data_IF_910410283000
#
_entry.id   IF_910410283000
#
_cell.length_a   1.000
_cell.length_b   1.000
_cell.length_c   1.000
_cell.angle_alpha   90.00
_cell.angle_beta   90.00
_cell.angle_gamma   90.00
#
_symmetry.space_group_name_H-M   'P 1'
#
loop_
_entity.id
_entity.type
_entity.pdbx_description
1 polymer ?
#
# COMPACT_ATOMS: atom_id res chain seq x y z
N UNK A 1 8.23 10.16 -16.15
CA UNK A 1 6.70 10.49 -15.48
C UNK A 1 6.72 9.97 -13.52
N UNK A 2 6.80 8.51 -13.82
CA UNK A 2 5.99 7.15 -12.61
C UNK A 2 7.92 8.01 -11.90
N UNK A 3 8.64 8.37 -12.73
CA UNK A 3 10.10 8.42 -11.86
C UNK A 3 10.29 9.56 -11.17
N UNK A 4 9.77 10.98 -11.72
CA UNK A 4 9.24 11.72 -10.76
C UNK A 4 8.84 11.82 -9.59
N UNK A 5 7.64 10.81 -9.44
CA UNK A 5 7.11 10.55 -8.23
C UNK A 5 7.67 9.91 -7.58
N UNK A 6 8.54 8.64 -7.99
CA UNK A 6 9.58 7.86 -6.95
C UNK A 6 10.18 8.98 -6.73
N UNK A 7 11.23 9.83 -7.30
CA UNK A 7 12.31 10.74 -6.89
C UNK A 7 11.37 11.72 -5.70
N UNK A 8 10.51 12.00 -5.71
CA UNK A 8 9.83 12.59 -4.51
C UNK A 8 9.78 11.87 -3.07
N UNK A 9 9.28 10.62 -3.40
CA UNK A 9 9.15 9.71 -2.65
C UNK A 9 10.48 9.00 -1.68
N UNK A 10 11.32 9.08 -2.92
CA UNK A 10 13.24 8.99 -2.36
C UNK A 10 13.65 9.96 -1.69
N UNK A 11 13.20 11.16 -2.06
CA UNK A 11 13.48 12.25 -1.36
C UNK A 11 12.66 11.79 0.15
N UNK A 12 11.57 12.42 0.11
CA UNK A 12 11.09 12.04 1.30
C UNK A 12 11.11 11.62 2.21
N UNK A 13 11.24 9.89 2.07
CA UNK A 13 12.97 8.87 2.88
C UNK A 13 13.86 9.64 3.27
N UNK A 14 14.84 10.17 2.55
CA UNK A 14 16.07 10.71 2.84
C UNK A 14 15.84 11.59 3.51
N UNK A 15 14.92 12.51 4.03
CA UNK A 15 14.65 13.48 4.58
C UNK A 15 14.39 12.78 6.46
N UNK A 16 13.23 11.96 6.09
CA UNK A 16 12.16 12.15 7.29
C UNK A 16 12.73 10.92 7.87
N UNK A 17 13.41 9.87 7.49
CA UNK A 17 14.26 9.02 8.04
C UNK A 17 15.32 8.87 8.71
N UNK A 18 15.99 10.29 8.94
CA UNK A 18 17.53 10.38 9.34
C UNK A 18 17.31 11.99 10.24
N UNK A 19 18.08 12.04 11.05
CA UNK A 19 18.16 13.43 12.09
C UNK A 19 17.38 13.17 13.02
N UNK A 20 16.78 14.36 12.82
CA UNK A 20 15.77 14.69 14.11
C UNK A 20 14.64 13.58 13.94
N UNK A 21 14.37 13.63 12.70
CA UNK A 21 13.21 12.25 12.44
C UNK A 21 13.67 10.72 12.92
N UNK A 22 14.65 10.51 13.11
CA UNK A 22 15.12 9.41 13.34
C UNK A 22 14.54 8.41 14.47
N UNK A 23 13.86 9.10 16.03
CA UNK A 23 13.42 8.69 16.63
C UNK A 23 11.07 8.76 16.13
N UNK A 24 10.96 9.44 15.28
CA UNK A 24 9.79 9.29 14.92
C UNK A 24 9.51 8.47 13.85
N UNK A 25 10.73 7.75 12.90
CA UNK A 25 10.86 6.74 12.28
C UNK A 25 10.36 5.42 13.10
N UNK A 26 11.65 5.30 14.42
CA UNK A 26 11.67 4.44 15.33
C UNK A 26 10.58 3.81 15.53
N UNK A 27 9.65 4.95 16.36
CA UNK A 27 8.40 4.97 16.61
C UNK A 27 6.91 4.35 15.60
N UNK A 28 7.05 5.08 14.29
CA UNK A 28 6.72 4.72 13.38
C UNK A 28 6.53 3.18 12.93
N UNK A 29 8.02 2.74 13.08
CA UNK A 29 8.53 1.09 12.94
C UNK A 29 7.95 0.50 13.84
N UNK A 30 8.17 0.52 14.87
CA UNK A 30 7.89 0.30 15.90
C UNK A 30 6.15 -0.27 15.86
N UNK A 31 5.14 1.16 15.51
CA UNK A 31 3.88 0.82 15.33
C UNK A 31 3.57 0.16 14.34
N UNK A 32 4.05 0.07 13.13
CA UNK A 32 3.38 -0.67 11.90
C UNK A 32 3.96 -2.27 11.72
N UNK A 33 4.66 -2.71 12.50
CA UNK A 33 4.64 -3.78 12.53
C UNK A 33 4.59 -4.59 13.97
N UNK A 34 4.37 -3.65 14.75
CA UNK A 34 3.14 -4.08 15.71
C UNK A 34 1.37 -4.39 15.10
N UNK A 35 1.23 -3.69 14.58
CA UNK A 35 -0.40 -3.88 14.03
C UNK A 35 -0.08 -4.79 12.53
N UNK A 36 1.11 -5.20 11.63
CA UNK A 36 1.41 -5.80 10.80
C UNK A 36 1.97 -7.18 10.75
N UNK A 37 2.25 -7.59 11.77
CA UNK A 37 2.93 -8.71 12.51
C UNK A 37 4.75 -8.30 12.62
N UNK A 38 5.35 -9.32 13.36
CA UNK A 38 6.70 -8.73 13.59
C UNK A 38 7.19 -9.58 11.81
N UNK A 39 8.40 -8.20 12.13
CA UNK A 39 9.55 -8.22 11.16
C UNK A 39 10.59 -9.12 10.97
N UNK A 40 10.94 -10.04 10.16
CA UNK A 40 11.63 -11.00 9.67
C UNK A 40 12.52 -10.68 8.89
N UNK A 41 14.04 -10.22 9.30
CA UNK A 41 15.08 -9.59 8.35
C UNK A 41 15.62 -10.63 7.56
N UNK A 42 15.32 -11.90 7.77
CA UNK A 42 16.17 -13.41 7.23
C UNK A 42 15.05 -13.54 5.94
N UNK A 43 13.89 -13.52 5.92
CA UNK A 43 12.90 -13.74 5.30
C UNK A 43 12.85 -12.95 3.59
N UNK A 44 12.34 -13.74 2.79
CA UNK A 44 12.37 -13.48 1.31
C UNK A 44 11.29 -12.11 1.20
N UNK A 45 10.64 -12.05 2.05
CA UNK A 45 9.57 -11.07 2.13
C UNK A 45 10.09 -9.24 2.60
N UNK A 46 11.30 -9.53 3.14
CA UNK A 46 11.59 -8.44 4.34
C UNK A 46 11.71 -7.34 3.44
N UNK A 47 11.95 -6.80 2.19
CA UNK A 47 12.47 -5.60 1.42
C UNK A 47 10.63 -5.60 1.19
N UNK A 48 10.02 -6.24 0.41
CA UNK A 48 8.68 -6.41 0.03
C UNK A 48 7.79 -5.32 1.47
N UNK A 49 8.03 -6.40 2.41
CA UNK A 49 7.23 -5.33 3.60
C UNK A 49 8.16 -4.34 3.89
N UNK A 50 9.49 -4.02 3.81
CA UNK A 50 9.76 -2.28 4.09
C UNK A 50 9.48 -1.52 3.24
N UNK A 51 9.08 -1.88 1.64
CA UNK A 51 8.32 -1.22 0.91
C UNK A 51 7.02 -0.61 1.46
N UNK A 52 6.32 -1.66 1.71
CA UNK A 52 4.80 -1.25 2.41
C UNK A 52 4.95 -0.54 3.93
N UNK A 53 5.92 -0.56 4.43
CA UNK A 53 6.37 0.11 5.71
C UNK A 53 6.32 1.75 5.23
N UNK A 54 7.49 1.96 4.16
CA UNK A 54 7.89 3.30 3.61
C UNK A 54 6.72 3.86 3.36
N UNK A 55 5.54 3.41 2.77
CA UNK A 55 4.71 3.92 1.76
C UNK A 55 3.57 4.22 2.84
N UNK A 56 3.61 3.43 3.84
CA UNK A 56 2.31 3.74 4.92
C UNK A 56 3.44 5.01 6.13
N UNK A 57 4.44 5.11 6.47
CA UNK A 57 4.86 5.93 7.11
C UNK A 57 5.15 7.17 5.81
N UNK A 58 5.07 7.43 4.72
CA UNK A 58 4.71 8.90 4.27
C UNK A 58 3.57 9.30 4.22
N UNK A 59 2.32 8.08 4.10
CA UNK A 59 0.84 8.53 3.35
C UNK A 59 -0.30 8.22 4.81
N UNK A 60 -0.04 7.26 5.75
CA UNK A 60 -0.76 7.23 6.54
C UNK A 60 -0.14 7.45 8.13
N UNK A 61 1.19 7.71 8.45
CA UNK A 61 1.67 7.55 9.78
C UNK A 61 1.31 9.46 10.16
N UNK A 62 1.04 9.85 11.29
CA UNK A 62 0.91 11.20 11.79
C UNK A 62 2.15 11.00 12.94
N UNK A 63 2.27 12.15 12.65
CA UNK A 63 3.53 13.45 13.26
C UNK A 63 3.21 13.66 14.45
N UNK A 64 3.81 13.82 15.36
CA UNK A 64 3.52 14.66 16.89
C UNK A 64 2.57 15.52 16.48
N UNK A 65 2.49 16.80 15.74
CA UNK A 65 1.89 17.56 14.97
C UNK A 65 0.73 17.33 14.47
N UNK A 66 0.31 15.86 14.52
CA UNK A 66 -0.96 15.62 14.00
C UNK A 66 -1.10 15.01 12.41
N UNK A 67 0.20 15.95 11.98
CA UNK A 67 0.25 16.11 10.25
C UNK A 67 0.89 14.72 9.78
N UNK A 68 0.47 14.54 8.43
CA UNK A 68 1.10 13.45 7.57
C UNK A 68 2.67 13.81 6.98
N UNK A 69 3.67 12.73 7.21
CA UNK A 69 4.78 12.99 6.76
C UNK A 69 4.76 13.71 4.89
N UNK A 70 3.80 13.43 4.42
CA UNK A 70 3.65 13.71 2.68
C UNK A 70 3.39 15.18 3.19
N UNK A 71 1.94 15.26 4.07
CA UNK A 71 1.76 16.72 4.31
C UNK A 71 3.19 17.87 4.35
N UNK A 72 3.44 17.58 5.76
CA UNK A 72 5.11 18.52 5.94
C UNK A 72 6.13 18.50 5.04
N UNK A 73 6.19 17.32 3.98
CA UNK A 73 6.40 17.33 2.76
C UNK A 73 6.45 18.11 1.85
N UNK A 74 5.15 18.30 1.71
CA UNK A 74 5.04 19.35 0.37
C UNK A 74 4.57 20.78 0.89
N UNK A 75 4.51 20.96 2.10
CA UNK A 75 4.39 22.36 3.04
C UNK A 75 6.04 22.81 2.61
N UNK A 76 6.81 22.40 2.61
CA UNK A 76 8.13 22.66 3.14
C UNK A 76 9.34 22.95 1.41
N UNK A 77 8.22 22.08 0.65
CA UNK A 77 9.18 22.35 -0.33
C UNK A 77 8.72 22.84 -2.09
N UNK A 78 7.42 23.46 -1.48
CA UNK A 78 6.38 24.42 -2.77
C UNK A 78 6.58 23.49 -3.76
N UNK A 79 6.20 22.03 -3.92
CA UNK A 79 5.71 21.61 -5.24
C UNK A 79 4.79 21.73 -6.21
N UNK A 80 4.86 21.42 -7.05
CA UNK A 80 3.73 22.24 -8.43
C UNK A 80 2.22 21.70 -7.90
N UNK A 81 1.09 22.15 -8.13
CA UNK A 81 -0.17 21.76 -7.77
C UNK A 81 -0.60 20.32 -8.14
N UNK A 82 -0.59 19.99 -9.09
CA UNK A 82 -0.67 18.64 -9.97
C UNK A 82 0.02 17.63 -9.11
N UNK A 83 1.10 17.91 -8.88
CA UNK A 83 2.01 17.11 -7.81
C UNK A 83 1.38 16.83 -6.51
N UNK A 84 1.23 17.97 -5.86
CA UNK A 84 0.68 17.54 -4.30
C UNK A 84 -0.58 17.01 -4.64
N UNK A 85 -1.30 17.94 -5.19
CA UNK A 85 -2.64 16.69 -5.32
C UNK A 85 -2.66 15.36 -5.71
N UNK A 86 -1.66 14.93 -6.11
CA UNK A 86 -1.35 13.58 -6.96
C UNK A 86 -1.02 12.74 -5.23
N UNK A 87 -0.03 13.36 -4.60
CA UNK A 87 0.67 12.76 -3.30
C UNK A 87 0.02 13.13 -1.94
N UNK A 88 -1.46 14.13 -1.89
CA UNK A 88 -2.46 14.06 -1.29
C UNK A 88 -3.25 13.15 -1.32
N UNK A 89 -3.75 12.54 -2.46
CA UNK A 89 -4.69 11.45 -2.97
C UNK A 89 -4.43 10.12 -3.35
N UNK A 90 -3.21 9.60 -2.95
CA UNK A 90 -2.78 8.55 -2.55
C UNK A 90 -4.10 7.16 -2.62
N UNK A 91 -4.54 6.33 -3.23
CA UNK A 91 -5.47 5.19 -2.89
C UNK A 91 -4.71 3.95 -2.58
N UNK A 92 -4.68 3.68 -1.69
CA UNK A 92 -4.63 2.90 -0.51
C UNK A 92 -4.87 1.90 -0.67
N UNK A 93 -5.40 0.22 -1.51
CA UNK A 93 -6.43 -0.54 -1.34
C UNK A 93 -5.59 -2.09 -1.71
N UNK A 94 -7.02 -2.57 -1.43
CA UNK A 94 -6.94 -3.76 -1.94
C UNK A 94 -7.00 -4.16 -3.20
N UNK A 95 -6.05 -4.58 -4.29
CA UNK A 95 -6.36 -4.76 -5.26
C UNK A 95 -6.54 -6.31 -6.17
N UNK A 96 -6.94 -6.47 -7.23
CA UNK A 96 -6.72 -8.22 -8.34
C UNK A 96 -6.05 -7.66 -9.58
N UNK A 97 -5.20 -8.40 -10.17
CA UNK A 97 -4.75 -8.07 -11.53
C UNK A 97 -5.51 -8.75 -12.28
N UNK A 98 -6.42 -7.98 -13.04
CA UNK A 98 -7.58 -8.48 -13.68
C UNK A 98 -7.40 -9.43 -15.44
N UNK A 99 -5.95 -8.82 -16.16
CA UNK A 99 -5.34 -8.92 -16.87
C UNK A 99 -4.07 -8.05 -17.50
N UNK A 100 -3.52 -8.15 -19.23
CA UNK A 100 -2.92 -7.23 -19.43
C UNK A 100 -3.90 -6.75 -20.69
N UNK A 101 -4.31 -5.39 -20.95
CA UNK A 101 -5.04 -4.78 -22.19
C UNK A 101 -4.58 -5.03 -23.44
N UNK A 102 -4.98 -5.01 -24.56
CA UNK A 102 -4.55 -5.20 -25.89
C UNK A 102 -3.47 -3.97 -26.27
N UNK A 103 -2.85 -2.78 -25.17
CA UNK A 103 -2.23 -1.71 -25.39
C UNK A 103 -0.78 -2.63 -24.24
N UNK A 104 -0.96 -3.39 -23.87
CA UNK A 104 -0.19 -4.11 -23.24
C UNK A 104 0.23 -3.37 -21.92
N UNK A 105 -0.88 -2.39 -21.41
CA UNK A 105 -0.92 -2.18 -20.16
C UNK A 105 -1.75 -2.82 -18.66
N UNK A 106 -1.18 -3.16 -17.63
CA UNK A 106 -1.97 -3.39 -16.47
C UNK A 106 -2.76 -3.09 -16.14
N UNK A 107 -3.83 -3.88 -16.28
CA UNK A 107 -5.26 -3.47 -15.61
C UNK A 107 -5.85 -4.36 -14.11
N UNK A 108 -6.04 -3.41 -13.23
CA UNK A 108 -6.37 -3.39 -11.83
C UNK A 108 -7.94 -3.88 -11.49
N UNK A 109 -8.41 -4.36 -10.73
CA UNK A 109 -9.62 -4.30 -9.97
C UNK A 109 -9.50 -3.71 -8.37
N UNK A 110 -9.30 -2.48 -8.11
CA UNK A 110 -9.67 -2.26 -6.59
C UNK A 110 -10.83 -2.75 -6.41
N UNK A 111 -11.04 -4.12 -5.46
CA UNK A 111 -11.75 -4.91 -4.53
C UNK A 111 -12.50 -4.00 -3.30
N UNK A 112 -11.64 -2.79 -3.00
CA UNK A 112 -12.19 -2.20 -1.77
C UNK A 112 -12.79 -0.87 -1.97
N UNK A 113 -12.86 -0.46 -3.69
CA UNK A 113 -13.62 0.88 -4.27
C UNK A 113 -14.78 0.48 -5.10
N UNK A 114 -14.27 -0.65 -5.57
CA UNK A 114 -14.97 -1.91 -6.87
C UNK A 114 -15.02 -1.03 -8.32
N UNK A 115 -13.52 -0.17 -8.21
CA UNK A 115 -13.10 0.57 -9.18
C UNK A 115 -12.40 -0.23 -10.38
N UNK A 116 -11.99 0.09 -11.60
CA UNK A 116 -11.26 -0.68 -12.55
C UNK A 116 -9.86 0.62 -12.64
N UNK A 117 -8.98 0.43 -12.41
CA UNK A 117 -7.83 0.92 -12.77
C UNK A 117 -6.72 0.27 -13.81
N UNK A 118 -6.10 1.24 -14.91
CA UNK A 118 -5.20 1.12 -15.59
C UNK A 118 -4.09 1.75 -15.55
N UNK A 119 -2.97 0.95 -15.27
CA UNK A 119 -1.44 1.47 -15.06
C UNK A 119 -1.05 2.15 -16.26
N UNK A 120 -0.06 3.15 -16.24
CA UNK A 120 0.51 4.10 -17.50
C UNK A 120 1.49 2.60 -18.44
N UNK A 121 1.59 2.67 -19.41
CA UNK A 121 2.13 2.05 -20.57
C UNK A 121 3.67 1.78 -19.87
N UNK A 122 4.48 0.63 -20.12
CA UNK A 122 5.18 0.35 -19.70
C UNK A 122 5.74 0.36 -18.03
N UNK A 123 5.06 0.47 -17.31
CA UNK A 123 4.92 0.34 -15.80
C UNK A 123 5.91 -0.62 -15.75
N UNK A 124 6.88 -0.60 -14.52
CA UNK A 124 7.68 -1.23 -14.21
C UNK A 124 7.15 -2.71 -13.84
N UNK A 125 8.12 -3.70 -14.24
CA UNK A 125 7.58 -4.90 -14.54
C UNK A 125 7.29 -5.38 -12.85
N UNK A 126 6.03 -5.71 -12.17
CA UNK A 126 5.66 -6.37 -10.74
C UNK A 126 5.08 -7.55 -11.55
N UNK A 127 6.16 -8.92 -11.01
CA UNK A 127 6.26 -10.38 -11.53
C UNK A 127 4.48 -10.51 -10.78
N UNK A 128 3.39 -10.01 -11.48
CA UNK A 128 1.98 -9.99 -11.10
C UNK A 128 1.31 -11.46 -12.07
N UNK A 129 0.77 -12.31 -11.64
CA UNK A 129 0.23 -13.50 -12.74
C UNK A 129 -1.03 -12.60 -12.22
N UNK A 130 -1.91 -13.36 -13.60
CA UNK A 130 -3.51 -12.78 -13.46
C UNK A 130 -4.59 -13.56 -12.08
N UNK A 131 -4.78 -13.07 -12.11
CA UNK A 131 -5.63 -13.34 -10.46
C UNK A 131 -5.15 -12.87 -9.41
N UNK A 132 -3.87 -12.66 -9.03
CA UNK A 132 -2.92 -11.90 -7.86
C UNK A 132 -3.55 -11.04 -7.01
N UNK A 133 -4.01 -11.52 -6.13
CA UNK A 133 -4.83 -10.17 -4.84
C UNK A 133 -3.49 -9.77 -3.95
N UNK A 134 -3.86 -8.60 -4.07
CA UNK A 134 -2.86 -7.93 -2.78
C UNK A 134 -3.08 -6.85 -2.07
N UNK A 135 -2.71 -6.28 -1.19
CA UNK A 135 -2.71 -4.80 -0.92
C UNK A 135 -1.40 -3.63 -1.45
N UNK A 136 -1.64 -2.46 -2.05
CA UNK A 136 -1.01 -1.51 -2.17
C UNK A 136 -1.48 -0.22 -2.48
N UNK A 137 -0.84 0.75 -3.00
CA UNK A 137 -1.16 2.44 -3.10
C UNK A 137 -0.80 2.46 -5.04
N UNK A 138 -1.86 2.86 -5.24
CA UNK A 138 -2.20 3.49 -6.42
C UNK A 138 -2.46 5.26 -6.42
N UNK A 139 -0.93 5.55 -7.11
CA UNK A 139 -1.31 7.45 -7.59
C UNK A 139 -1.97 7.23 -8.39
N UNK A 140 -2.70 8.17 -8.67
CA UNK A 140 -3.08 9.39 -10.42
C UNK A 140 -2.11 10.11 -10.36
N UNK A 141 -1.45 10.24 -11.05
CA UNK A 141 -0.56 12.05 -11.57
C UNK A 141 -0.59 11.80 -13.02
N UNK A 142 -1.07 13.49 -13.86
CA UNK A 142 -1.39 13.86 -14.99
C UNK A 142 -2.29 12.83 -15.71
N UNK A 143 -2.96 12.47 -14.96
CA UNK A 143 -4.19 11.66 -16.13
C UNK A 143 -3.90 10.12 -16.22
N UNK A 144 -2.43 9.44 -15.42
CA UNK A 144 -2.30 8.24 -15.83
C UNK A 144 -1.94 7.44 -14.21
N UNK A 145 -1.93 6.42 -14.07
CA UNK A 145 -2.49 5.41 -13.05
C UNK A 145 -1.09 4.71 -12.42
N UNK A 146 -0.28 5.05 -11.28
CA UNK A 146 0.95 4.62 -11.13
C UNK A 146 0.83 3.32 -9.98
N UNK A 147 1.43 2.08 -9.91
CA UNK A 147 1.28 1.43 -8.91
C UNK A 147 2.86 1.69 -8.01
N UNK A 148 2.76 2.55 -6.85
CA UNK A 148 3.70 2.39 -5.47
C UNK A 148 4.23 1.03 -5.24
N UNK A 149 5.57 1.08 -4.71
CA UNK A 149 6.57 0.06 -4.44
C UNK A 149 5.55 -1.40 -3.31
N UNK A 150 5.13 -0.69 -2.28
CA UNK A 150 5.30 -1.22 -1.13
C UNK A 150 3.58 -2.10 -1.43
N UNK A 151 3.94 -3.31 -2.24
CA UNK A 151 3.23 -4.17 -2.32
C UNK A 151 3.39 -5.70 -1.56
N UNK A 152 2.12 -5.78 -0.55
CA UNK A 152 2.01 -6.76 -0.12
C UNK A 152 0.93 -8.19 -1.01
N UNK A 153 1.32 -8.97 -1.06
CA UNK A 153 0.97 -10.42 -1.94
C UNK A 153 -0.16 -10.98 -1.06
N UNK A 154 -1.44 -11.32 -1.41
CA UNK A 154 -2.27 -12.03 -0.84
C UNK A 154 -2.56 -13.51 -1.41
N UNK A 155 -2.91 -14.28 -0.54
CA UNK A 155 -3.08 -15.89 -0.58
C UNK A 155 -4.32 -15.83 -1.84
N UNK A 156 -4.23 -16.27 -2.73
CA UNK A 156 -5.63 -16.67 -3.72
C UNK A 156 -6.57 -16.95 -3.61
N UNK A 157 -6.89 -18.27 -3.16
CA UNK A 157 -7.82 -18.66 -2.12
C UNK A 157 -8.61 -17.97 -1.29
N UNK A 158 -8.04 -16.84 -0.98
CA UNK A 158 -8.87 -16.14 -0.10
C UNK A 158 -9.87 -14.99 -0.57
N UNK A 159 -9.33 -14.70 -1.79
CA UNK A 159 -9.79 -13.82 -2.76
C UNK A 159 -11.69 -13.47 -2.62
N UNK A 160 -12.34 -14.41 -2.38
CA UNK A 160 -13.63 -14.71 -2.16
C UNK A 160 -14.51 -14.00 -0.68
N UNK A 161 -13.78 -14.24 0.23
CA UNK A 161 -13.71 -13.84 1.69
C UNK A 161 -13.50 -12.02 1.82
N UNK A 162 -12.29 -12.23 0.73
CA UNK A 162 -11.71 -10.66 1.23
C UNK A 162 -13.12 -10.16 0.24
N UNK A 163 -13.44 -10.37 -1.06
CA UNK A 163 -14.38 -9.34 -1.50
C UNK A 163 -15.92 -9.17 -1.22
N UNK A 164 -15.90 -10.12 -0.34
CA UNK A 164 -17.21 -9.67 0.99
C UNK A 164 -16.99 -9.06 2.08
N UNK A 165 -15.74 -9.01 2.68
CA UNK A 165 -15.54 -7.93 3.61
C UNK A 165 -15.02 -7.05 3.03
N UNK A 166 -14.64 -6.69 2.23
CA UNK A 166 -14.32 -4.94 1.15
C UNK A 166 -15.48 -4.06 1.59
N UNK A 167 -16.64 -5.08 0.75
CA UNK A 167 -18.20 -4.66 0.41
C UNK A 167 -18.92 -4.49 1.62
N UNK A 168 -18.31 -4.76 2.94
CA UNK A 168 -18.72 -4.51 4.66
C UNK A 168 -17.80 -3.42 5.01
N UNK A 169 -16.58 -3.39 4.57
CA UNK A 169 -15.75 -2.38 5.37
C UNK A 169 -16.21 -0.82 4.31
N UNK A 170 -16.43 -0.87 3.10
CA UNK A 170 -16.80 -0.02 2.26
C UNK A 170 -18.31 1.15 2.41
N UNK A 171 -19.51 -0.39 3.56
CA UNK A 171 -20.78 0.48 3.40
C UNK A 171 -20.34 1.26 4.81
N UNK A 172 -19.59 0.97 5.63
CA UNK A 172 -19.31 1.91 6.75
C UNK A 172 -18.73 3.52 6.43
N UNK A 173 -18.15 3.73 5.27
CA UNK A 173 -17.79 5.05 4.82
C UNK A 173 -17.10 5.68 5.35
N UNK A 174 -15.98 5.02 6.02
CA UNK A 174 -14.99 5.27 6.96
C UNK A 174 -13.52 5.37 6.59
N UNK A 175 -12.69 6.04 6.15
CA UNK A 175 -11.26 6.21 6.04
C UNK A 175 -10.48 5.23 6.50
N UNK A 176 -10.63 5.52 8.27
CA UNK A 176 -10.50 4.78 9.48
C UNK A 176 -10.51 3.49 9.17
N UNK A 177 -11.66 2.94 9.00
CA UNK A 177 -12.18 1.28 8.83
C UNK A 177 -11.82 0.72 7.72
N UNK A 178 -11.52 1.48 6.71
CA UNK A 178 -10.88 1.20 5.26
C UNK A 178 -9.10 0.68 5.80
N UNK A 179 -8.49 1.68 6.33
CA UNK A 179 -7.17 1.68 6.91
C UNK A 179 -6.90 0.48 7.87
N UNK A 180 -7.96 0.05 8.54
CA UNK A 180 -7.65 -0.87 9.90
C UNK A 180 -7.77 -2.20 8.64
N UNK A 181 -8.95 -2.61 7.89
CA UNK A 181 -9.10 -3.53 7.25
C UNK A 181 -7.57 -4.08 6.59
N UNK A 182 -6.96 -2.64 5.80
CA UNK A 182 -6.01 -2.80 4.95
C UNK A 182 -4.89 -3.54 6.12
N UNK A 183 -4.65 -3.08 6.80
CA UNK A 183 -3.80 -3.04 7.97
C UNK A 183 -3.48 -4.62 8.17
N UNK A 184 -4.90 -5.04 8.53
CA UNK A 184 -5.55 -6.33 9.34
C UNK A 184 -4.76 -7.40 8.17
N UNK A 185 -5.53 -6.86 7.08
CA UNK A 185 -4.66 -8.16 5.89
C UNK A 185 -3.60 -8.67 5.57
N UNK A 186 -2.49 -7.25 6.10
CA UNK A 186 -1.60 -7.91 5.84
C UNK A 186 -0.88 -7.91 7.41
N UNK A 187 -1.42 -8.31 8.68
CA UNK A 187 -1.25 -9.20 9.83
C UNK A 187 -1.46 -10.43 9.45
N UNK A 188 -3.03 -10.52 8.80
CA UNK A 188 -3.50 -12.05 8.54
C UNK A 188 -2.21 -13.02 7.16
N UNK A 189 -1.70 -11.70 6.73
CA UNK A 189 -0.80 -12.04 5.65
C UNK A 189 0.66 -13.05 6.46
N UNK A 190 1.18 -12.65 6.99
CA UNK A 190 2.02 -12.32 8.10
C UNK A 190 2.17 -13.78 8.42
N UNK A 191 0.35 -14.23 9.42
CA UNK A 191 -0.24 -14.69 10.33
C UNK A 191 0.61 -16.52 9.38
N UNK A 192 -0.37 -16.36 8.06
CA UNK A 192 -0.62 -17.32 7.65
C UNK A 192 1.07 -17.89 6.50
N UNK A 193 1.90 -16.88 6.57
CA UNK A 193 3.33 -17.44 6.49
C UNK A 193 4.10 -17.76 7.64
N UNK A 194 3.63 -17.80 8.79
CA UNK A 194 4.17 -18.72 9.75
C UNK A 194 3.45 -19.98 10.35
N UNK A 195 2.32 -19.93 9.53
CA UNK A 195 1.64 -21.35 9.88
C UNK A 195 0.94 -21.62 8.04
N UNK A 196 2.24 -21.75 7.22
CA UNK A 196 2.38 -21.91 5.65
C UNK A 196 1.45 -23.39 5.48
N UNK A 197 1.64 -24.20 6.84
CA UNK A 197 0.87 -25.60 6.66
C UNK A 197 -0.67 -25.55 6.99
N UNK A 198 -1.22 -24.68 6.99
CA UNK A 198 -2.41 -24.19 7.39
C UNK A 198 -2.91 -23.26 6.07
N UNK A 199 -4.34 -24.15 5.44
CA UNK A 199 -5.31 -23.52 4.71
C UNK A 199 -5.42 -22.21 5.30
N UNK A 200 -5.33 -21.32 4.16
CA UNK A 200 -5.44 -19.39 4.56
C UNK A 200 -7.06 -18.91 4.45
N UNK A 201 -7.53 -19.64 3.64
CA UNK A 201 -8.86 -19.32 4.44
C UNK A 201 -9.76 -19.49 5.62
N UNK A 202 -8.36 -20.46 6.57
CA UNK A 202 -9.03 -20.70 8.26
C UNK A 202 -8.22 -19.72 8.90
N UNK A 203 -7.36 -18.92 8.30
CA UNK A 203 -6.65 -17.54 8.63
C UNK A 203 -7.14 -16.53 8.77
N UNK A 204 -7.17 -16.36 7.19
CA UNK A 204 -8.31 -14.82 6.62
C UNK A 204 -9.64 -14.95 6.93
N UNK A 205 -9.83 -14.64 8.52
CA UNK A 205 -11.60 -15.17 9.31
C UNK A 205 -11.34 -13.54 9.56
N UNK A 206 -13.11 -12.86 9.27
CA UNK A 206 -13.21 -11.58 10.07
C UNK A 206 -14.48 -11.65 10.72
N UNK A 207 -14.60 -11.02 11.92
CA UNK A 207 -15.65 -11.21 13.09
C UNK A 207 -16.87 -10.00 12.14
#
# INVERSE_FOLDING_TARGET
>A
MLDTVHNHLDKVLGLYTQGDFFNDLKEAKEKYFSLTGKLDEDKDEFESRMNSFNDWYIFQYRQKDGSKVIEDYIRNNQLEEDLSQALLNVNHSLFEFTKTSFRKQIVLKDILHDEKITLVKNHPTISLIEGDVFTGRVIKYKGEHYLLRGVCMLPQGVKSILKKQSKKVRKQNSFEDELNYLLQLEQLKTKAMHYSHIDPTKIFIFN
#
